data_IF_301128556419
#
_entry.id   IF_301128556419
#
_cell.length_a   1.000
_cell.length_b   1.000
_cell.length_c   1.000
_cell.angle_alpha   90.00
_cell.angle_beta   90.00
_cell.angle_gamma   90.00
#
_symmetry.space_group_name_H-M   'P 1'
#
loop_
_entity.id
_entity.type
_entity.pdbx_description
1 polymer ?
#
# COMPACT_ATOMS: atom_id res chain seq x y z
N UNK A 1 3.08 -22.61 0.76
CA UNK A 1 2.57 -21.30 0.23
C UNK A 1 3.62 -20.23 -0.35
N UNK A 2 4.30 -19.84 -1.46
CA UNK A 2 5.14 -19.43 -1.35
C UNK A 2 4.92 -18.30 -0.41
N UNK A 3 5.86 -17.67 0.32
CA UNK A 3 6.03 -16.22 0.72
C UNK A 3 5.91 -15.25 -0.12
N UNK A 4 5.27 -14.61 -0.39
CA UNK A 4 5.49 -13.18 -1.38
C UNK A 4 6.49 -12.28 -0.67
N UNK A 5 7.48 -11.93 -1.23
CA UNK A 5 8.55 -10.81 -0.52
C UNK A 5 8.28 -9.08 -1.18
N UNK A 6 8.18 -8.46 0.00
CA UNK A 6 8.15 -7.03 -0.14
C UNK A 6 9.80 -6.81 -1.13
N UNK A 7 9.93 -6.28 -2.21
CA UNK A 7 11.29 -5.66 -2.64
C UNK A 7 11.74 -4.63 -1.46
N UNK A 8 12.34 -4.67 -0.65
CA UNK A 8 12.77 -3.13 -0.54
C UNK A 8 15.08 -2.81 -0.48
N UNK A 9 14.51 -3.59 -1.36
CA UNK A 9 16.45 -3.16 -2.44
C UNK A 9 16.35 -1.94 -2.93
N UNK A 10 17.13 -1.02 -2.89
CA UNK A 10 17.40 -0.29 -3.89
C UNK A 10 18.12 -0.64 -4.78
N UNK A 11 17.25 -0.99 -6.07
CA UNK A 11 18.90 -1.00 -7.16
C UNK A 11 19.86 0.56 -7.22
N UNK A 12 21.02 0.18 -7.41
CA UNK A 12 22.11 1.46 -7.59
C UNK A 12 21.51 2.65 -8.56
N UNK A 13 20.35 3.37 -8.16
CA UNK A 13 19.79 4.25 -9.56
C UNK A 13 19.02 4.61 -8.81
N UNK A 14 17.71 4.04 -8.26
CA UNK A 14 16.05 4.57 -8.53
C UNK A 14 15.97 3.87 -6.92
N UNK A 15 16.10 4.11 -5.90
CA UNK A 15 15.97 3.93 -4.52
C UNK A 15 14.94 3.38 -4.07
N UNK A 16 13.61 4.05 -4.47
CA UNK A 16 12.56 3.41 -3.28
C UNK A 16 11.21 3.11 -4.97
N UNK A 17 11.33 3.57 -6.28
CA UNK A 17 10.67 3.19 -7.23
C UNK A 17 10.86 1.39 -7.44
N UNK A 18 9.93 0.48 -6.96
CA UNK A 18 9.60 -0.14 -8.28
C UNK A 18 9.58 0.12 -9.06
N UNK A 19 9.39 0.28 -10.55
CA UNK A 19 9.47 0.93 -11.79
C UNK A 19 8.02 1.08 -11.88
N UNK A 20 7.50 2.31 -11.47
CA UNK A 20 6.92 2.93 -11.40
C UNK A 20 6.32 3.00 -12.72
N UNK A 21 7.13 2.74 -14.14
CA UNK A 21 7.24 2.73 -15.21
C UNK A 21 6.85 1.72 -15.65
N UNK A 22 6.39 0.61 -15.14
CA UNK A 22 5.17 -0.58 -15.67
C UNK A 22 3.89 -0.38 -15.55
N UNK A 23 3.21 -0.43 -16.25
CA UNK A 23 1.71 -0.21 -16.85
C UNK A 23 1.29 -1.49 -15.65
N UNK A 24 0.73 -0.28 -14.57
CA UNK A 24 -0.47 -1.28 -13.49
C UNK A 24 -0.97 -1.89 -14.07
N UNK A 25 -2.03 -3.15 -14.30
CA UNK A 25 -3.12 -2.98 -15.14
C UNK A 25 -4.44 -3.62 -13.99
N UNK A 26 -5.18 -2.87 -14.88
CA UNK A 26 -6.76 -3.59 -14.64
C UNK A 26 -7.23 -4.46 -14.69
N UNK A 27 -7.70 -5.15 -13.24
CA UNK A 27 -8.26 -6.50 -13.55
C UNK A 27 -9.55 -6.50 -14.24
N UNK A 28 -9.37 -7.00 -15.21
CA UNK A 28 -10.55 -7.51 -15.90
C UNK A 28 -11.42 -8.31 -15.06
N UNK A 29 -11.50 -9.50 -14.56
CA UNK A 29 -11.80 -10.96 -13.85
C UNK A 29 -11.77 -10.85 -12.65
N UNK A 30 -12.20 -11.18 -11.37
CA UNK A 30 -11.63 -11.42 -10.35
C UNK A 30 -11.83 -13.30 -10.68
N UNK A 31 -10.90 -13.83 -10.71
CA UNK A 31 -11.10 -15.41 -10.91
C UNK A 31 -9.94 -15.92 -9.70
N UNK A 32 -10.01 -17.10 -9.89
CA UNK A 32 -9.27 -18.01 -8.83
C UNK A 32 -7.57 -17.40 -8.54
N UNK A 33 -7.34 -17.22 -9.88
CA UNK A 33 -6.00 -16.45 -9.45
C UNK A 33 -5.49 -15.37 -8.66
N UNK A 34 -6.58 -14.55 -9.07
CA UNK A 34 -6.70 -13.06 -8.02
C UNK A 34 -7.26 -13.10 -6.62
N UNK A 35 -8.04 -14.51 -6.77
CA UNK A 35 -8.30 -14.42 -5.35
C UNK A 35 -7.06 -15.32 -4.11
N UNK A 36 -6.26 -16.06 -5.01
CA UNK A 36 -4.60 -16.50 -3.96
C UNK A 36 -4.08 -15.89 -3.97
N UNK A 37 -3.76 -14.46 -5.00
CA UNK A 37 -2.96 -13.70 -4.72
C UNK A 37 -3.71 -12.76 -3.32
N UNK A 38 -4.69 -12.25 -3.58
CA UNK A 38 -5.38 -11.67 -2.29
C UNK A 38 -4.79 -12.53 -1.34
N UNK A 39 -4.95 -13.52 -0.89
CA UNK A 39 -4.75 -14.59 0.13
C UNK A 39 -3.51 -14.33 0.44
N UNK A 40 -2.52 -14.72 -0.45
CA UNK A 40 -0.95 -14.14 -0.12
C UNK A 40 -0.40 -12.71 0.12
N UNK A 41 -1.35 -11.96 -0.67
CA UNK A 41 -1.13 -10.60 -0.09
C UNK A 41 -1.09 -10.44 1.48
N UNK A 42 -2.69 -10.65 2.07
CA UNK A 42 -3.15 -10.81 3.12
C UNK A 42 -2.26 -11.11 4.08
N UNK A 43 -1.97 -12.47 3.92
CA UNK A 43 -0.97 -13.06 4.73
C UNK A 43 0.40 -12.87 4.95
N UNK A 44 1.42 -11.49 3.81
CA UNK A 44 2.64 -11.32 3.40
C UNK A 44 2.12 -10.00 4.85
N UNK A 45 1.02 -9.26 4.27
CA UNK A 45 0.58 -8.08 5.06
C UNK A 45 0.86 -8.21 6.82
N UNK A 46 0.27 -9.82 7.08
CA UNK A 46 0.29 -9.81 8.61
C UNK A 46 1.20 -10.30 8.79
N UNK A 47 1.86 -10.63 8.43
CA UNK A 47 3.74 -11.53 8.82
C UNK A 47 4.34 -9.86 9.10
N UNK A 48 3.97 -9.18 8.47
CA UNK A 48 4.62 -7.86 8.31
C UNK A 48 4.23 -6.76 9.41
N UNK A 49 3.44 -7.17 9.85
CA UNK A 49 2.60 -6.10 11.03
C UNK A 49 1.79 -5.00 9.98
N UNK A 50 1.67 -5.22 8.92
CA UNK A 50 1.21 -4.34 8.20
C UNK A 50 -0.48 -4.59 8.43
N UNK A 51 -0.95 -2.98 7.95
CA UNK A 51 -2.62 -2.79 8.03
C UNK A 51 -2.91 -2.66 6.41
N UNK A 52 -1.94 -2.12 5.42
CA UNK A 52 -2.78 -2.19 3.93
C UNK A 52 -1.27 -2.95 3.36
N UNK A 53 -1.64 -3.44 2.28
CA UNK A 53 -0.56 -3.86 1.43
C UNK A 53 -1.29 -3.40 -0.42
N UNK A 54 -0.36 -2.68 -1.03
CA UNK A 54 -0.71 -2.67 -3.06
C UNK A 54 0.15 -3.97 -3.32
N UNK A 55 -0.32 -4.42 -4.33
CA UNK A 55 0.09 -5.93 -5.17
C UNK A 55 1.60 -4.89 -5.85
N UNK A 56 1.64 -3.88 -6.46
CA UNK A 56 2.53 -3.29 -6.51
C UNK A 56 4.07 -3.11 -5.68
N UNK A 57 3.97 -3.68 -4.27
CA UNK A 57 4.76 -3.61 -3.61
C UNK A 57 5.63 -4.79 -3.23
N UNK A 58 4.72 -5.52 -3.66
CA UNK A 58 5.30 -7.14 -4.12
C UNK A 58 5.72 -6.99 -5.21
N UNK A 59 5.74 -6.05 -6.21
CA UNK A 59 6.51 -6.64 -8.18
C UNK A 59 5.38 -6.86 -8.85
N UNK A 60 4.04 -7.25 -8.21
CA UNK A 60 2.89 -7.53 -9.26
C UNK A 60 2.22 -6.47 -9.28
N UNK A 61 2.22 -6.10 -11.20
CA UNK A 61 1.61 -4.87 -11.28
C UNK A 61 0.35 -4.64 -11.47
N UNK A 62 -0.43 -5.61 -10.85
CA UNK A 62 -2.11 -5.55 -10.84
C UNK A 62 -2.47 -4.55 -9.81
N UNK A 63 -3.83 -3.64 -10.06
CA UNK A 63 -4.39 -2.53 -9.03
C UNK A 63 -4.81 -3.34 -8.01
N UNK A 64 -4.77 -4.01 -7.07
CA UNK A 64 -4.87 -4.44 -5.87
C UNK A 64 -4.57 -4.26 -4.65
N UNK A 65 -5.58 -4.07 -3.71
CA UNK A 65 -4.84 -3.62 -2.34
C UNK A 65 -5.92 -4.67 -1.13
N UNK A 66 -4.92 -5.03 -0.53
CA UNK A 66 -5.44 -5.85 0.81
C UNK A 66 -5.58 -5.03 1.77
N UNK A 67 -6.15 -5.41 2.91
CA UNK A 67 -5.65 -4.29 3.91
C UNK A 67 -6.71 -4.72 5.08
N UNK A 68 -6.59 -4.78 6.96
CA UNK A 68 -7.22 -4.86 8.13
C UNK A 68 -6.95 -3.61 8.72
N UNK A 69 -7.92 -3.06 9.47
CA UNK A 69 -7.31 -2.11 10.03
C UNK A 69 -8.23 -1.88 11.39
N UNK A 70 -8.72 -3.75 11.76
CA UNK A 70 -8.88 -4.35 12.69
C UNK A 70 -7.77 -3.78 14.13
N UNK A 71 -8.14 -3.34 15.35
CA UNK A 71 -7.53 -3.02 16.45
C UNK A 71 -7.24 -4.32 17.04
N UNK A 72 -7.88 -5.73 17.00
CA UNK A 72 -8.06 -6.91 17.74
C UNK A 72 -7.71 -8.05 17.14
N UNK A 73 -6.54 -8.29 17.53
CA UNK A 73 -5.89 -9.48 17.04
C UNK A 73 -6.26 -10.50 16.57
N UNK A 74 -6.81 -10.80 17.37
CA UNK A 74 -7.94 -11.97 17.37
C UNK A 74 -9.31 -11.46 16.80
N UNK A 75 -9.60 -10.83 15.96
CA UNK A 75 -10.45 -10.68 14.88
C UNK A 75 -10.11 -9.60 13.81
N UNK A 76 -9.73 -10.88 13.55
CA UNK A 76 -9.81 -10.13 11.53
C UNK A 76 -10.73 -9.66 10.50
N UNK A 77 -10.83 -8.32 10.22
CA UNK A 77 -11.46 -8.01 9.52
C UNK A 77 -11.00 -7.44 8.21
N UNK A 78 -10.98 -8.44 7.39
CA UNK A 78 -9.87 -8.28 5.99
C UNK A 78 -10.56 -7.83 4.79
N UNK A 79 -10.35 -6.53 4.32
CA UNK A 79 -10.84 -6.01 3.40
C UNK A 79 -9.90 -5.93 1.57
N UNK A 80 -10.63 -6.37 0.81
CA UNK A 80 -10.27 -6.38 -0.55
C UNK A 80 -10.69 -5.49 -1.43
N UNK A 81 -9.65 -4.52 -2.08
CA UNK A 81 -9.94 -3.71 -3.40
C UNK A 81 -9.63 -4.04 -4.93
N UNK A 82 -10.02 -4.11 -5.45
CA UNK A 82 -9.64 -4.24 -7.04
C UNK A 82 -9.93 -3.30 -8.15
N UNK A 83 -9.16 -2.66 -8.63
CA UNK A 83 -9.37 -1.56 -9.40
C UNK A 83 -10.02 -0.53 -8.74
N UNK A 84 -9.16 0.03 -7.42
CA UNK A 84 -9.46 1.21 -6.78
C UNK A 84 -9.73 2.51 -6.93
N UNK A 85 -10.96 3.09 -6.74
CA UNK A 85 -10.81 4.55 -7.53
C UNK A 85 -11.29 5.42 -6.78
N UNK A 86 -10.49 6.31 -6.39
CA UNK A 86 -11.31 7.11 -4.80
C UNK A 86 -12.04 8.41 -5.92
N UNK A 87 -12.95 8.73 -5.22
CA UNK A 87 -13.87 9.82 -5.23
C UNK A 87 -14.01 10.59 -4.12
N UNK A 88 -14.47 11.86 -4.76
CA UNK A 88 -15.63 12.76 -3.76
C UNK A 88 -14.91 12.51 -2.50
N UNK A 89 -13.54 13.13 -2.92
CA UNK A 89 -12.36 13.23 -1.54
C UNK A 89 -12.81 14.61 -0.57
N UNK A 90 -13.24 14.51 0.91
CA UNK A 90 -13.61 15.63 1.60
C UNK A 90 -12.18 17.13 1.36
N UNK A 91 -12.71 18.02 1.49
CA UNK A 91 -11.79 19.36 2.00
C UNK A 91 -11.48 19.53 3.06
N UNK A 92 -11.96 18.84 4.17
CA UNK A 92 -11.61 18.94 5.44
C UNK A 92 -10.24 17.73 5.13
N UNK A 93 -9.07 18.20 5.93
CA UNK A 93 -7.63 17.40 6.30
C UNK A 93 -7.92 16.85 7.69
N UNK A 94 -7.27 15.56 7.34
CA UNK A 94 -6.37 14.94 8.82
C UNK A 94 -5.01 14.92 8.26
N UNK A 95 -4.49 15.27 9.24
CA UNK A 95 -2.99 15.01 10.06
C UNK A 95 -2.85 13.48 10.37
N UNK A 96 -2.15 12.90 9.93
CA UNK A 96 -1.73 11.44 10.34
C UNK A 96 -0.45 11.21 10.26
N UNK A 97 0.55 10.34 11.31
CA UNK A 97 1.73 9.53 10.98
C UNK A 97 1.32 8.41 10.49
N UNK A 98 2.23 8.37 9.02
CA UNK A 98 2.20 7.67 8.17
C UNK A 98 3.87 6.85 8.22
N UNK A 99 3.75 5.73 7.98
CA UNK A 99 5.02 4.36 7.52
C UNK A 99 4.79 3.52 6.40
N UNK A 100 5.49 3.43 6.30
CA UNK A 100 4.99 2.63 4.89
C UNK A 100 6.16 1.24 4.84
N UNK A 101 5.47 -0.21 4.14
CA UNK A 101 6.37 -1.14 4.33
C UNK A 101 7.65 -1.18 2.69
N UNK A 102 7.11 -0.40 1.85
CA UNK A 102 8.99 -0.02 1.04
C UNK A 102 9.80 1.27 1.66
N UNK A 103 9.32 1.83 2.65
CA UNK A 103 10.37 2.74 3.71
C UNK A 103 10.63 2.25 4.75
N UNK A 104 11.25 1.15 5.11
CA UNK A 104 11.50 0.65 6.70
C UNK A 104 11.84 1.68 7.69
N UNK A 105 11.21 1.83 8.63
CA UNK A 105 11.59 2.49 10.01
C UNK A 105 11.60 4.21 9.61
N UNK A 106 11.09 4.58 8.58
CA UNK A 106 10.53 6.26 8.67
C UNK A 106 8.78 6.31 8.94
N UNK A 107 8.78 7.21 9.82
CA UNK A 107 7.57 7.57 9.74
C UNK A 107 7.40 9.23 9.56
N UNK A 108 6.04 10.19 9.00
CA UNK A 108 5.91 11.38 8.73
C UNK A 108 4.39 11.47 8.86
N UNK A 109 4.08 12.82 9.37
CA UNK A 109 3.33 13.34 9.42
C UNK A 109 2.32 13.58 7.90
N UNK A 110 1.86 13.24 7.50
CA UNK A 110 1.14 13.59 6.05
C UNK A 110 -0.72 13.85 6.34
N UNK A 111 -0.66 15.42 5.77
CA UNK A 111 -2.03 15.70 5.48
C UNK A 111 -2.69 15.05 4.51
N UNK A 112 -3.84 14.42 4.50
CA UNK A 112 -4.69 13.76 3.66
C UNK A 112 -6.52 14.16 4.42
N UNK A 113 -7.07 14.06 2.83
CA UNK A 113 -8.99 14.63 3.07
C UNK A 113 -9.26 13.38 4.12
N UNK A 114 -9.99 13.82 4.81
CA UNK A 114 -10.00 12.84 6.27
C UNK A 114 -11.73 11.75 5.78
N UNK A 115 -12.14 12.50 4.66
CA UNK A 115 -13.16 11.41 4.05
C UNK A 115 -13.00 11.44 2.80
N UNK A 116 -13.57 9.77 2.01
CA UNK A 116 -13.39 9.70 0.72
C UNK A 116 -14.21 8.62 0.20
N UNK A 117 -14.77 8.91 -1.08
CA UNK A 117 -15.33 6.93 -1.85
C UNK A 117 -14.58 6.87 -2.47
N UNK A 118 -14.80 5.56 -2.58
CA UNK A 118 -13.96 4.22 -3.16
C UNK A 118 -15.04 3.58 -3.59
N UNK A 119 -14.80 3.44 -5.13
CA UNK A 119 -15.18 2.29 -6.22
C UNK A 119 -14.56 1.20 -6.47
N UNK A 120 -15.07 -0.15 -6.32
CA UNK A 120 -13.65 -1.26 -6.19
C UNK A 120 -15.04 -2.00 -6.64
N UNK A 121 -14.05 -3.13 -6.91
CA UNK A 121 -14.78 -4.87 -6.77
C UNK A 121 -13.67 -5.42 -5.83
N UNK A 122 -14.95 -5.94 -5.57
CA UNK A 122 -14.38 -6.94 -4.18
C UNK A 122 -14.01 -8.44 -4.28
N UNK A 123 -13.52 -8.82 -3.11
CA UNK A 123 -12.84 -10.50 -3.36
C UNK A 123 -13.38 -11.32 -4.65
N UNK A 124 -14.69 -11.22 -4.56
CA UNK A 124 -15.42 -11.99 -5.19
C UNK A 124 -15.97 -11.05 -6.71
N UNK A 125 -15.50 -10.13 -6.80
CA UNK A 125 -15.76 -9.59 -8.25
C UNK A 125 -16.77 -8.37 -8.50
N UNK A 126 -17.48 -8.43 -6.97
CA UNK A 126 -18.29 -7.83 -7.08
C UNK A 126 -18.30 -5.70 -7.18
N UNK A 127 -19.05 -5.32 -7.75
CA UNK A 127 -19.03 -3.79 -7.56
C UNK A 127 -19.16 -3.45 -6.63
N UNK A 128 -18.65 -2.56 -5.77
CA UNK A 128 -19.13 -2.08 -4.34
C UNK A 128 -18.37 -0.32 -4.17
N UNK A 129 -19.29 0.02 -3.54
CA UNK A 129 -18.63 1.54 -2.96
C UNK A 129 -18.58 1.54 -1.91
N UNK A 130 -17.87 2.06 -1.11
CA UNK A 130 -17.25 2.21 0.69
C UNK A 130 -17.31 3.72 0.32
N UNK A 131 -17.75 4.34 1.24
CA UNK A 131 -17.36 5.87 2.33
C UNK A 131 -16.26 5.54 3.37
N UNK A 132 -14.97 5.83 3.42
CA UNK A 132 -13.98 5.49 3.68
C UNK A 132 -14.24 6.97 4.76
N UNK A 133 -13.51 7.35 6.40
CA UNK A 133 -13.35 8.21 6.70
C UNK A 133 -12.59 7.51 8.07
N UNK A 134 -11.74 8.75 8.95
CA UNK A 134 -10.34 8.17 10.05
C UNK A 134 -9.22 7.21 9.02
N UNK A 135 -9.07 6.40 9.95
CA UNK A 135 -7.71 5.83 9.35
C UNK A 135 -7.99 4.36 8.34
N UNK A 136 -9.40 4.30 8.07
CA UNK A 136 -9.46 3.23 6.38
C UNK A 136 -9.22 4.42 5.52
N UNK A 137 -9.68 5.93 5.38
CA UNK A 137 -9.52 6.66 4.29
C UNK A 137 -7.94 7.19 3.96
N UNK A 138 -7.06 7.10 5.32
CA UNK A 138 -6.15 7.13 5.25
C UNK A 138 -5.15 6.46 4.13
N UNK A 139 -5.53 4.95 5.42
CA UNK A 139 -5.26 3.97 4.78
C UNK A 139 -5.23 3.57 3.03
N UNK A 140 -6.42 3.76 2.48
CA UNK A 140 -7.37 3.90 0.99
C UNK A 140 -6.14 4.55 0.23
N UNK A 141 -6.03 5.65 1.06
CA UNK A 141 -5.58 6.57 0.23
C UNK A 141 -3.79 6.16 -0.36
N UNK A 142 -3.23 6.12 1.18
CA UNK A 142 -1.88 5.73 0.90
C UNK A 142 -1.40 4.40 0.47
N UNK A 143 -2.23 3.31 0.14
CA UNK A 143 -2.60 2.27 -0.57
C UNK A 143 -2.78 2.33 -2.32
N UNK A 144 -3.64 3.63 -2.67
CA UNK A 144 -3.74 3.74 -3.77
C UNK A 144 -2.39 4.80 -4.12
N UNK A 145 -2.13 5.73 -3.83
CA UNK A 145 -0.84 6.25 -3.98
C UNK A 145 -0.07 5.53 -4.77
N UNK A 146 0.10 3.86 -3.78
CA UNK A 146 1.48 2.80 -4.40
C UNK A 146 0.96 2.92 -6.11
N UNK A 147 -0.09 2.34 -6.41
CA UNK A 147 -0.67 2.06 -7.57
C UNK A 147 -0.48 3.16 -8.70
N UNK A 148 -0.64 4.52 -8.07
CA UNK A 148 -0.32 5.28 -8.57
C UNK A 148 0.90 6.16 -9.17
N UNK A 149 2.14 5.30 -8.36
CA UNK A 149 3.16 5.37 -8.60
C UNK A 149 3.99 6.47 -7.33
N UNK A 150 3.17 7.27 -6.17
CA UNK A 150 3.43 8.02 -5.24
C UNK A 150 3.60 6.85 -3.56
N UNK A 151 4.82 7.68 -2.97
CA UNK A 151 5.01 7.07 -2.00
C UNK A 151 4.63 8.11 -0.78
N UNK A 152 4.41 7.89 -0.02
CA UNK A 152 4.18 9.17 1.33
C UNK A 152 5.22 10.19 1.50
N UNK A 153 6.50 9.60 1.56
CA UNK A 153 8.01 10.67 1.00
C UNK A 153 7.71 11.80 0.09
N UNK A 154 6.99 11.14 -1.01
CA UNK A 154 6.78 12.24 -2.02
C UNK A 154 5.42 13.75 -1.37
N UNK A 155 5.05 13.97 -0.50
CA UNK A 155 4.32 14.16 0.05
C UNK A 155 5.07 15.12 1.11
N UNK A 156 6.22 14.73 1.62
CA UNK A 156 7.35 15.64 2.39
C UNK A 156 8.09 17.09 1.58
N UNK A 157 8.87 18.07 2.20
CA UNK A 157 9.70 18.55 1.56
C UNK A 157 10.65 18.03 0.82
N UNK A 158 10.85 18.34 -0.13
CA UNK A 158 12.46 18.01 -1.07
C UNK A 158 13.84 17.62 -0.09
N UNK A 159 13.71 18.44 1.12
CA UNK A 159 14.81 18.54 1.93
C UNK A 159 14.67 16.90 2.88
N UNK A 160 13.45 17.24 3.28
CA UNK A 160 13.18 15.77 4.47
C UNK A 160 13.06 14.39 3.05
N UNK A 161 12.65 14.47 1.97
CA UNK A 161 12.48 13.30 1.04
C UNK A 161 13.92 13.01 0.91
N UNK A 162 15.08 14.07 0.27
CA UNK A 162 16.63 13.86 0.15
C UNK A 162 16.85 12.94 1.11
N UNK A 163 16.34 13.63 2.51
CA UNK A 163 17.55 12.80 3.66
C UNK A 163 16.88 11.14 3.58
N UNK A 164 15.67 10.80 3.95
CA UNK A 164 15.14 9.63 3.98
C UNK A 164 15.61 8.70 2.76
N UNK A 165 15.92 8.92 1.50
CA UNK A 165 16.34 8.79 0.40
C UNK A 165 17.76 7.98 0.64
N UNK A 166 19.09 9.15 1.22
CA UNK A 166 20.31 9.20 1.68
C UNK A 166 20.31 7.98 2.40
N UNK A 167 19.79 7.82 3.49
CA UNK A 167 19.58 7.20 4.92
C UNK A 167 19.18 5.73 4.37
N UNK A 168 18.27 5.38 3.85
CA UNK A 168 17.96 4.25 3.23
C UNK A 168 18.77 4.11 2.09
N UNK A 169 19.51 4.53 1.11
CA UNK A 169 21.07 3.84 0.46
C UNK A 169 21.70 3.49 1.47
N UNK A 170 22.46 4.30 2.39
CA UNK A 170 23.20 3.78 3.53
C UNK A 170 22.90 2.09 3.96
N UNK A 171 21.42 2.23 4.36
CA UNK A 171 21.16 0.88 4.88
C UNK A 171 21.74 -0.48 4.27
N UNK A 172 22.85 -1.33 4.44
CA UNK A 172 23.22 -2.36 4.20
C UNK A 172 22.01 -3.20 3.53
N UNK A 173 21.74 -3.91 2.73
CA UNK A 173 20.46 -5.28 2.60
C UNK A 173 20.38 -5.98 3.34
N UNK A 174 19.92 -6.22 4.50
CA UNK A 174 19.88 -7.28 5.39
C UNK A 174 19.59 -8.03 4.79
N UNK A 175 20.41 -8.76 4.66
CA UNK A 175 20.65 -10.38 4.35
C UNK A 175 19.69 -11.08 4.78
N UNK A 176 19.55 -10.65 6.51
CA UNK A 176 18.39 -11.62 7.32
C UNK A 176 16.88 -10.79 6.65
N UNK A 177 16.77 -11.73 6.50
CA UNK A 177 15.53 -12.04 5.72
C UNK A 177 14.33 -10.94 6.68
N UNK A 178 13.51 -9.96 5.94
CA UNK A 178 12.56 -9.28 6.10
C UNK A 178 11.72 -10.38 5.75
N UNK A 179 11.16 -11.86 6.37
CA UNK A 179 10.39 -12.60 6.20
C UNK A 179 9.26 -11.48 6.68
N UNK A 180 8.81 -11.32 5.06
CA UNK A 180 7.33 -10.37 5.27
C UNK A 180 5.87 -11.13 4.42
#
# INVERSE_FOLDING_TARGET
SPTLTVDSRPNEGDLLYFPLTQDIYEIKFVGKEEKQLMDDMLLTMYQARGIGLAAIQIGIPKRIIVMDISKDEKKKEPMYFVNPVIKNKSQKLSLREEGCLSVPQFFAEIERPSECEVSYLDYNGEKKIIHAKGLLATCLQHENDHLDGWLFIDYLSKLKKTMIIKKLSKQKPRTDRIVI
#
